data_IF_052861367332
#
_entry.id   IF_052861367332
#
_cell.length_a   1.000
_cell.length_b   1.000
_cell.length_c   1.000
_cell.angle_alpha   90.00
_cell.angle_beta   90.00
_cell.angle_gamma   90.00
#
_symmetry.space_group_name_H-M   'P 1'
#
loop_
_entity.id
_entity.type
_entity.pdbx_description
1 polymer ?
#
# COMPACT_ATOMS: atom_id res chain seq x y z
N UNK A 1 3.76 -52.52 -66.94
CA UNK A 1 3.51 -51.94 -66.18
C UNK A 1 1.88 -51.61 -66.26
N UNK A 2 0.77 -52.12 -65.61
CA UNK A 2 -0.47 -52.02 -66.06
C UNK A 2 -1.13 -50.84 -65.44
N UNK A 3 -1.66 -50.24 -66.55
CA UNK A 3 -2.65 -49.01 -66.03
C UNK A 3 -3.18 -48.72 -64.67
N UNK A 4 -3.60 -49.81 -63.89
CA UNK A 4 -4.29 -50.22 -62.99
C UNK A 4 -3.07 -49.73 -61.71
N UNK A 5 -2.35 -49.95 -61.80
CA UNK A 5 -1.10 -49.66 -60.75
C UNK A 5 -0.53 -48.51 -60.69
N UNK A 6 -0.76 -47.28 -61.62
CA UNK A 6 -0.45 -46.08 -62.15
C UNK A 6 -1.70 -45.21 -61.42
N UNK A 7 -2.77 -45.60 -61.62
CA UNK A 7 -4.13 -44.97 -61.13
C UNK A 7 -3.73 -45.09 -59.80
N UNK A 8 -3.54 -45.86 -59.13
CA UNK A 8 -3.59 -46.94 -57.68
C UNK A 8 -2.55 -45.47 -57.19
N UNK A 9 -1.37 -45.41 -57.29
CA UNK A 9 -0.34 -44.88 -57.01
C UNK A 9 -0.29 -43.24 -56.78
N UNK A 10 -1.40 -42.80 -57.96
CA UNK A 10 -1.87 -41.19 -58.29
C UNK A 10 -2.78 -40.94 -57.13
N UNK A 11 -3.74 -41.59 -56.59
CA UNK A 11 -4.16 -41.60 -56.00
C UNK A 11 -3.91 -41.64 -54.36
N UNK A 12 -2.86 -42.57 -53.85
CA UNK A 12 -2.37 -42.75 -52.97
C UNK A 12 -1.43 -41.14 -52.57
N UNK A 13 -1.14 -40.84 -53.42
CA UNK A 13 0.15 -39.18 -53.47
C UNK A 13 -1.33 -38.52 -53.28
N UNK A 14 -2.26 -38.40 -53.94
CA UNK A 14 -2.85 -37.07 -53.45
C UNK A 14 -3.40 -37.10 -52.57
N UNK A 15 -3.86 -38.43 -51.97
CA UNK A 15 -4.57 -38.76 -50.14
C UNK A 15 -3.41 -38.29 -49.32
N UNK A 16 -2.42 -38.76 -49.40
CA UNK A 16 -0.89 -38.18 -48.56
C UNK A 16 -0.15 -36.49 -48.83
N UNK A 17 -0.33 -36.41 -50.00
CA UNK A 17 -0.46 -35.17 -50.29
C UNK A 17 -1.41 -33.86 -49.57
N UNK A 18 -2.95 -34.58 -49.55
CA UNK A 18 -4.02 -33.42 -49.13
C UNK A 18 -3.46 -33.94 -47.27
N UNK A 19 -3.57 -34.74 -46.65
CA UNK A 19 -3.27 -35.52 -45.19
C UNK A 19 -1.90 -34.98 -44.69
N UNK A 20 -1.15 -34.26 -45.57
CA UNK A 20 0.20 -33.46 -44.94
C UNK A 20 -0.14 -31.70 -45.11
N UNK A 21 -1.10 -31.65 -45.68
CA UNK A 21 -1.61 -30.14 -45.46
C UNK A 21 -2.47 -29.83 -44.53
N UNK A 22 -3.68 -30.81 -44.19
CA UNK A 22 -4.17 -30.33 -43.26
C UNK A 22 -3.63 -30.89 -41.99
N UNK A 23 -2.66 -31.68 -41.48
CA UNK A 23 -1.66 -31.87 -40.12
C UNK A 23 -0.81 -29.81 -40.52
N UNK A 24 -0.32 -29.88 -40.94
CA UNK A 24 0.01 -28.51 -41.47
C UNK A 24 -1.02 -27.36 -40.87
N UNK A 25 -1.69 -27.37 -42.20
CA UNK A 25 -2.86 -26.31 -41.27
C UNK A 25 -3.61 -26.37 -40.07
N UNK A 26 -3.61 -27.52 -38.92
CA UNK A 26 -3.64 -27.70 -37.80
C UNK A 26 -2.80 -27.47 -36.62
N UNK A 27 -1.34 -28.00 -36.99
CA UNK A 27 0.20 -27.13 -36.45
C UNK A 27 -0.16 -25.45 -36.50
N UNK A 28 -0.58 -25.02 -37.42
CA UNK A 28 -0.57 -23.31 -37.84
C UNK A 28 -1.47 -23.20 -36.90
N UNK A 29 -2.50 -23.77 -37.03
CA UNK A 29 -3.80 -22.45 -36.34
C UNK A 29 -3.97 -23.24 -34.66
N UNK A 30 -2.68 -24.30 -34.48
CA UNK A 30 -2.40 -24.91 -32.91
C UNK A 30 -1.18 -23.48 -32.51
N UNK A 31 -0.16 -23.22 -33.12
CA UNK A 31 0.35 -22.42 -33.22
C UNK A 31 -0.21 -20.99 -32.53
N UNK A 32 -0.60 -20.52 -33.72
CA UNK A 32 -1.68 -19.05 -33.78
C UNK A 32 -2.63 -18.89 -32.24
N UNK A 33 -3.18 -19.82 -31.77
CA UNK A 33 -4.12 -20.08 -30.47
C UNK A 33 -3.22 -19.98 -29.68
N UNK A 34 -1.78 -20.76 -29.57
CA UNK A 34 -1.39 -20.80 -28.28
C UNK A 34 -0.53 -19.43 -28.16
N UNK A 35 -0.08 -18.76 -29.56
CA UNK A 35 0.21 -17.28 -29.76
C UNK A 35 -0.72 -16.10 -28.74
N UNK A 36 -2.13 -16.45 -29.31
CA UNK A 36 -3.36 -15.25 -28.60
C UNK A 36 -3.39 -15.78 -27.27
N UNK A 37 -3.24 -16.91 -26.92
CA UNK A 37 -3.59 -17.44 -25.54
C UNK A 37 -2.18 -16.28 -24.76
N UNK A 38 -0.53 -16.81 -25.24
CA UNK A 38 -0.07 -15.94 -24.64
C UNK A 38 -0.21 -14.26 -24.66
N UNK A 39 -0.52 -13.55 -25.60
CA UNK A 39 -0.92 -12.35 -25.51
C UNK A 39 -2.11 -12.00 -24.57
N UNK A 40 -3.05 -12.95 -24.54
CA UNK A 40 -4.21 -12.41 -23.40
C UNK A 40 -3.44 -12.95 -22.10
N UNK A 41 -2.52 -13.10 -21.73
CA UNK A 41 -2.21 -13.74 -20.30
C UNK A 41 -0.75 -12.44 -20.16
N UNK A 42 -0.46 -11.98 -21.41
CA UNK A 42 0.57 -10.98 -21.22
C UNK A 42 -0.67 -9.68 -20.85
N UNK A 43 -1.42 -9.36 -21.34
CA UNK A 43 -2.39 -8.30 -21.24
C UNK A 43 -3.07 -8.46 -20.07
N UNK A 44 -3.41 -9.80 -19.43
CA UNK A 44 -4.28 -9.93 -18.26
C UNK A 44 -3.28 -9.17 -16.53
N UNK A 45 -1.97 -9.94 -16.87
CA UNK A 45 -0.74 -9.58 -16.16
C UNK A 45 -0.47 -8.28 -16.07
N UNK A 46 -0.73 -7.21 -16.85
CA UNK A 46 -0.13 -5.93 -17.25
C UNK A 46 -1.41 -5.24 -16.54
N UNK A 47 -2.97 -5.63 -16.86
CA UNK A 47 -4.02 -5.37 -16.34
C UNK A 47 -3.85 -5.33 -14.48
N UNK A 48 -3.57 -5.98 -13.94
CA UNK A 48 -3.44 -6.49 -12.84
C UNK A 48 -2.29 -5.60 -12.32
N UNK A 49 -0.91 -5.47 -12.95
CA UNK A 49 -0.38 -4.81 -12.62
C UNK A 49 -0.40 -3.16 -12.82
N UNK A 50 -0.68 -2.80 -13.17
CA UNK A 50 -1.62 -1.01 -13.67
C UNK A 50 -2.36 -0.76 -12.31
N UNK A 51 -3.23 -1.91 -11.83
CA UNK A 51 -4.48 -1.90 -11.21
C UNK A 51 -3.67 -1.88 -9.84
N UNK A 52 -3.30 -2.51 -9.41
CA UNK A 52 -2.00 -2.54 -8.31
C UNK A 52 -1.17 -1.10 -8.10
N UNK A 53 -0.45 -0.88 -9.08
CA UNK A 53 0.03 0.19 -9.02
C UNK A 53 -0.79 1.46 -8.81
N UNK A 54 -1.95 1.44 -9.41
CA UNK A 54 -2.85 2.42 -8.96
C UNK A 54 -3.33 2.59 -7.54
N UNK A 55 -3.82 1.37 -6.94
CA UNK A 55 -4.04 0.84 -5.86
C UNK A 55 -2.92 1.71 -4.65
N UNK A 56 -1.65 1.36 -5.03
CA UNK A 56 -0.86 1.77 -4.42
C UNK A 56 -0.32 3.37 -4.39
N UNK A 57 -0.46 3.79 -5.42
CA UNK A 57 -0.11 5.29 -5.47
C UNK A 57 -1.77 6.29 -4.77
N UNK A 58 -2.74 5.67 -5.10
CA UNK A 58 -4.03 6.17 -4.41
C UNK A 58 -3.64 6.29 -2.63
N UNK A 59 -2.93 5.84 -2.13
CA UNK A 59 -3.08 5.75 -0.49
C UNK A 59 -4.21 5.03 0.00
N UNK A 60 -4.58 3.75 -1.05
CA UNK A 60 -5.92 3.08 -0.43
C UNK A 60 -4.87 1.79 0.67
N UNK A 61 -4.05 1.67 0.69
CA UNK A 61 -3.19 0.12 1.47
C UNK A 61 -2.60 1.19 2.49
N UNK A 62 -2.60 2.54 2.85
CA UNK A 62 -2.57 3.68 4.07
C UNK A 62 -3.73 3.58 4.69
N UNK A 63 -4.59 3.57 3.91
CA UNK A 63 -6.00 4.06 4.58
C UNK A 63 -6.17 2.86 5.11
N UNK A 64 -6.58 1.68 4.59
CA UNK A 64 -7.12 0.14 4.94
C UNK A 64 -5.99 -0.48 6.31
N UNK A 65 -5.06 -0.08 6.48
CA UNK A 65 -3.77 -0.18 7.82
C UNK A 65 -3.86 0.06 8.82
N UNK A 66 -4.24 -0.72 9.76
CA UNK A 66 -4.13 0.03 11.36
C UNK A 66 -2.74 0.18 11.70
N UNK A 67 -2.19 1.53 12.18
CA UNK A 67 -0.91 1.58 12.28
C UNK A 67 -0.79 2.05 13.97
N UNK A 68 -1.85 2.14 14.96
CA UNK A 68 -2.54 2.19 16.14
C UNK A 68 -3.47 2.07 16.58
N UNK A 69 -4.12 0.99 17.55
CA UNK A 69 -5.39 0.29 18.00
C UNK A 69 -5.22 0.64 19.39
N UNK A 70 -6.19 1.86 19.87
CA UNK A 70 -6.24 2.19 21.10
C UNK A 70 -7.35 1.58 21.88
N UNK A 71 -7.18 0.91 22.88
CA UNK A 71 -7.75 -0.12 23.92
C UNK A 71 -7.61 0.71 25.02
N UNK A 72 -9.15 0.50 26.03
CA UNK A 72 -9.91 0.69 27.08
C UNK A 72 -8.51 1.86 27.92
N UNK A 73 -8.06 2.78 27.20
CA UNK A 73 -6.67 3.58 27.63
C UNK A 73 -8.22 4.75 28.34
N UNK A 74 -7.97 5.51 29.69
CA UNK A 74 -8.33 6.69 30.11
C UNK A 74 -7.54 7.82 29.87
N UNK A 75 -8.49 8.87 29.64
CA UNK A 75 -8.10 10.20 29.70
C UNK A 75 -8.56 10.90 30.83
N UNK A 76 -8.01 12.11 31.25
CA UNK A 76 -7.87 12.52 32.03
C UNK A 76 -8.24 14.36 31.80
N UNK A 77 -9.45 14.79 31.18
CA UNK A 77 -9.42 16.46 30.94
C UNK A 77 -10.46 16.94 32.31
N UNK A 78 -9.72 17.63 32.58
CA UNK A 78 -9.88 18.35 34.15
C UNK A 78 -10.52 17.48 35.22
N UNK A 79 -11.20 17.60 35.89
CA UNK A 79 -11.98 16.45 36.88
C UNK A 79 -12.54 15.54 36.35
N UNK A 80 -12.46 15.25 35.11
CA UNK A 80 -13.24 14.32 34.29
C UNK A 80 -12.41 13.40 33.56
N UNK A 81 -12.39 11.92 34.02
CA UNK A 81 -11.78 11.21 33.36
C UNK A 81 -13.14 9.88 32.55
N UNK A 82 -12.52 9.94 30.96
CA UNK A 82 -13.10 9.76 30.10
C UNK A 82 -12.64 8.14 29.68
N UNK A 83 -12.95 6.71 29.44
CA UNK A 83 -12.23 6.00 28.92
C UNK A 83 -12.72 5.81 27.26
N UNK A 84 -11.18 5.71 26.90
CA UNK A 84 -11.74 5.70 25.28
C UNK A 84 -11.92 4.24 25.00
N UNK A 85 -12.65 4.09 23.96
CA UNK A 85 -13.38 2.88 23.64
C UNK A 85 -12.04 1.96 22.80
N UNK A 86 -12.48 1.00 22.15
CA UNK A 86 -11.46 0.28 21.31
C UNK A 86 -11.87 0.78 19.98
N UNK A 87 -10.51 1.79 19.15
CA UNK A 87 -10.06 1.72 18.12
C UNK A 87 -9.09 1.80 17.76
N UNK A 88 -9.08 1.92 16.13
CA UNK A 88 -8.07 1.68 15.20
C UNK A 88 -8.06 2.62 14.63
N UNK A 89 -6.93 3.17 14.20
CA UNK A 89 -6.21 4.49 13.38
C UNK A 89 -5.41 4.06 12.66
N UNK A 90 -5.48 4.45 10.94
CA UNK A 90 -4.85 3.56 9.61
C UNK A 90 -3.73 4.24 9.61
N UNK A 91 -2.73 3.96 8.94
CA UNK A 91 -1.28 4.47 8.65
C UNK A 91 -1.88 5.81 8.28
N UNK A 92 -2.54 6.25 7.18
CA UNK A 92 -3.05 7.69 6.74
C UNK A 92 -3.48 8.57 7.79
N UNK A 93 -4.12 8.19 8.86
CA UNK A 93 -4.81 8.85 10.66
C UNK A 93 -3.54 9.48 10.93
N UNK A 94 -2.74 8.09 11.39
CA UNK A 94 -1.45 8.67 12.22
C UNK A 94 -0.20 9.47 11.36
N UNK A 95 -0.43 9.14 10.53
CA UNK A 95 0.62 10.19 9.08
C UNK A 95 -0.02 11.61 9.42
N UNK A 96 -1.16 11.95 9.20
CA UNK A 96 -1.44 13.33 9.41
C UNK A 96 -1.45 13.77 10.45
N UNK A 97 -1.76 13.23 11.77
CA UNK A 97 -1.66 13.37 13.11
C UNK A 97 -0.19 14.22 13.25
N UNK A 98 0.67 13.42 12.76
CA UNK A 98 2.16 13.45 12.83
C UNK A 98 2.56 14.87 12.60
N UNK A 99 2.37 15.13 10.76
CA UNK A 99 2.93 15.77 10.28
C UNK A 99 1.91 16.96 11.00
N UNK A 100 0.99 16.80 11.16
CA UNK A 100 0.02 18.22 11.76
C UNK A 100 0.84 18.33 13.26
N UNK A 101 1.57 17.80 14.23
CA UNK A 101 2.29 18.12 15.53
C UNK A 101 3.61 18.91 14.75
N UNK A 102 4.08 18.73 13.78
CA UNK A 102 5.66 19.05 13.29
C UNK A 102 5.43 20.31 12.69
N UNK A 103 4.14 20.89 11.95
CA UNK A 103 3.31 22.06 11.32
C UNK A 103 3.55 22.93 12.42
N UNK A 104 2.77 22.39 14.02
CA UNK A 104 2.24 23.28 14.77
C UNK A 104 3.46 23.55 15.24
N UNK A 105 4.57 22.73 15.44
CA UNK A 105 5.42 23.65 16.34
C UNK A 105 6.67 24.14 15.83
N UNK A 106 6.41 23.97 14.26
CA UNK A 106 6.99 24.88 13.48
C UNK A 106 6.54 26.39 13.38
N UNK A 107 5.08 26.42 13.18
CA UNK A 107 4.47 27.46 12.96
C UNK A 107 4.34 28.35 14.45
N UNK A 108 4.97 27.46 15.77
CA UNK A 108 5.04 28.06 16.84
C UNK A 108 6.15 28.77 16.78
N UNK A 109 7.48 28.17 16.69
CA UNK A 109 8.78 28.50 16.67
C UNK A 109 9.54 29.08 15.38
N UNK A 110 8.84 28.44 14.45
CA UNK A 110 9.16 29.61 12.90
C UNK A 110 11.06 29.09 12.88
N UNK A 111 11.80 30.31 12.71
CA UNK A 111 13.05 30.60 12.35
C UNK A 111 13.50 29.99 14.15
N UNK A 112 13.35 30.11 14.89
CA UNK A 112 13.94 29.95 16.02
C UNK A 112 14.03 28.32 16.17
N UNK A 113 13.30 27.91 15.53
CA UNK A 113 13.24 26.27 16.07
C UNK A 113 14.51 25.51 16.23
N UNK A 114 15.97 26.20 15.53
CA UNK A 114 17.13 25.45 15.53
C UNK A 114 17.81 26.23 16.13
N UNK A 115 17.63 27.33 17.08
CA UNK A 115 18.07 27.76 17.77
C UNK A 115 18.30 27.41 19.82
N UNK A 116 16.67 27.48 19.91
CA UNK A 116 15.61 27.28 20.73
C UNK A 116 15.36 25.66 21.17
N UNK A 117 15.27 25.06 19.92
CA UNK A 117 14.83 23.74 20.05
C UNK A 117 15.98 22.50 19.49
N UNK A 118 17.15 23.40 18.87
CA UNK A 118 18.21 22.33 18.60
C UNK A 118 17.92 21.47 17.35
N UNK A 119 16.73 21.88 16.52
CA UNK A 119 15.86 21.12 15.76
C UNK A 119 16.11 21.56 14.22
N UNK A 120 17.45 20.74 13.35
CA UNK A 120 17.74 21.24 12.49
C UNK A 120 17.14 20.54 10.82
N UNK A 121 16.15 21.41 10.46
CA UNK A 121 15.29 21.12 9.27
C UNK A 121 15.63 20.52 8.29
N UNK A 122 17.08 20.48 7.90
CA UNK A 122 17.70 19.94 6.63
C UNK A 122 18.17 18.44 7.10
N UNK A 123 18.02 17.82 8.32
CA UNK A 123 18.56 16.33 8.65
C UNK A 123 17.09 15.67 8.81
N UNK A 124 17.61 14.52 9.05
CA UNK A 124 16.51 13.49 9.43
C UNK A 124 16.04 13.51 11.18
N UNK A 125 14.58 13.21 11.20
CA UNK A 125 14.43 13.66 12.53
C UNK A 125 14.92 12.71 13.46
N UNK A 126 15.08 11.30 13.30
CA UNK A 126 15.38 10.46 13.68
C UNK A 126 16.73 10.46 13.77
N UNK A 127 17.56 11.40 13.69
CA UNK A 127 19.21 11.35 13.39
C UNK A 127 19.45 12.47 14.67
N UNK A 128 18.34 13.09 14.77
CA UNK A 128 18.55 14.46 15.97
C UNK A 128 17.82 14.34 17.59
N UNK A 129 18.53 14.43 18.33
CA UNK A 129 18.40 14.35 19.65
C UNK A 129 17.19 15.43 20.22
N UNK A 130 16.27 15.04 21.11
CA UNK A 130 14.97 16.24 21.17
C UNK A 130 15.07 16.70 22.76
N UNK A 131 15.27 17.88 22.76
CA UNK A 131 16.04 18.68 24.06
C UNK A 131 14.67 18.82 25.09
N UNK A 132 13.22 18.28 24.33
CA UNK A 132 12.07 18.11 25.01
C UNK A 132 11.90 16.65 25.53
N UNK A 133 12.69 16.02 25.62
CA UNK A 133 12.73 14.90 26.61
C UNK A 133 12.24 14.77 27.98
N UNK A 134 10.55 14.85 28.58
CA UNK A 134 10.45 15.60 30.17
C UNK A 134 10.88 13.80 30.51
N UNK A 135 11.00 12.54 29.85
CA UNK A 135 10.64 11.47 30.40
C UNK A 135 12.29 10.85 30.85
N UNK A 136 13.26 11.52 30.56
CA UNK A 136 14.65 11.09 30.49
C UNK A 136 14.74 9.67 29.72
N UNK A 137 14.10 9.77 28.52
CA UNK A 137 14.75 8.25 27.70
C UNK A 137 15.95 8.65 27.14
N UNK A 138 16.64 7.18 27.06
CA UNK A 138 17.99 7.23 26.65
C UNK A 138 18.06 7.38 24.99
N UNK A 139 18.33 8.22 24.18
CA UNK A 139 18.34 8.52 23.26
C UNK A 139 17.25 8.66 22.52
N UNK A 140 16.17 9.94 22.88
CA UNK A 140 15.07 10.16 22.45
C UNK A 140 15.04 11.26 21.00
N UNK A 141 14.94 11.47 20.57
CA UNK A 141 15.08 11.59 19.02
C UNK A 141 13.70 12.68 18.88
N UNK A 142 14.11 13.73 17.59
CA UNK A 142 12.33 14.46 17.32
C UNK A 142 11.44 13.78 16.65
N UNK A 143 12.24 12.62 16.00
CA UNK A 143 11.24 11.55 15.57
C UNK A 143 10.00 10.87 16.09
N UNK A 144 10.88 10.32 17.32
CA UNK A 144 9.81 9.63 18.88
C UNK A 144 9.03 10.71 19.36
N UNK A 145 9.49 12.01 19.59
CA UNK A 145 8.38 13.09 20.41
C UNK A 145 7.30 13.63 19.11
N UNK A 146 8.02 13.33 17.93
CA UNK A 146 6.56 13.43 17.21
C UNK A 146 5.34 11.83 17.26
N UNK A 147 6.25 10.94 17.46
CA UNK A 147 5.51 9.93 17.23
C UNK A 147 4.94 9.83 18.70
N UNK A 148 5.14 10.15 19.94
CA UNK A 148 4.49 10.25 20.84
C UNK A 148 3.42 11.44 21.08
N UNK A 149 3.54 12.41 21.07
CA UNK A 149 2.65 13.56 20.51
C UNK A 149 1.84 13.30 20.02
N UNK A 150 2.06 12.32 18.88
CA UNK A 150 0.46 11.49 17.63
C UNK A 150 -0.22 10.52 18.74
N UNK A 151 0.90 9.80 19.05
CA UNK A 151 -0.22 8.40 19.78
C UNK A 151 -0.76 9.66 20.92
N UNK A 152 -0.38 10.33 22.01
CA UNK A 152 -1.14 11.08 22.96
C UNK A 152 -2.26 12.06 22.47
N UNK A 153 -2.22 12.36 21.17
CA UNK A 153 -3.72 13.24 20.29
C UNK A 153 -4.47 11.84 20.15
N UNK A 154 -4.09 11.13 19.02
CA UNK A 154 -5.06 10.16 19.05
C UNK A 154 -5.97 9.37 19.77
N UNK A 155 -4.92 9.06 21.27
CA UNK A 155 -5.81 8.48 22.86
C UNK A 155 -7.10 9.57 22.73
N UNK A 156 -6.20 11.32 22.65
CA UNK A 156 -7.65 11.55 23.14
C UNK A 156 -8.66 11.62 22.17
N UNK A 157 -8.86 11.56 21.34
CA UNK A 157 -9.50 11.63 20.25
C UNK A 157 -10.22 10.42 20.27
N UNK A 158 -9.89 9.46 20.34
CA UNK A 158 -10.62 7.92 21.01
C UNK A 158 -11.33 8.18 21.95
N UNK A 159 -11.13 8.74 23.32
CA UNK A 159 -11.77 9.13 24.20
C UNK A 159 -12.71 10.29 23.96
N UNK A 160 -12.65 11.32 23.56
CA UNK A 160 -13.77 12.43 22.93
C UNK A 160 -14.76 11.66 22.15
N UNK A 161 -14.25 10.62 21.12
CA UNK A 161 -15.56 10.40 20.42
C UNK A 161 -16.29 9.04 21.08
N UNK A 162 -15.52 8.60 21.69
CA UNK A 162 -16.23 7.42 23.07
C UNK A 162 -17.48 8.20 24.26
N UNK A 163 -16.91 9.43 24.81
CA UNK A 163 -17.55 10.57 25.64
C UNK A 163 -19.07 10.93 24.41
N UNK A 164 -18.73 11.04 23.09
CA UNK A 164 -19.93 11.80 22.21
C UNK A 164 -20.60 10.86 22.31
N UNK A 165 -20.39 9.69 21.35
CA UNK A 165 -21.07 8.39 21.46
C UNK A 165 -22.04 8.11 22.66
N UNK A 166 -21.78 8.13 23.84
CA UNK A 166 -22.32 7.92 24.75
C UNK A 166 -23.07 9.18 25.14
N UNK A 167 -22.91 10.33 25.22
CA UNK A 167 -24.20 11.23 25.00
C UNK A 167 -25.07 12.00 24.36
N UNK A 168 -24.67 11.06 22.96
CA UNK A 168 -25.93 11.86 22.11
C UNK A 168 -26.81 10.60 21.81
#
# INVERSE_FOLDING_TARGET
MSASTERKNRQTARSEGSYAKDINAKKEADKKKKQRTKWIIVGVALVIFFAFAIYLNSGALYRSLDALTVKNTEVTVGDTTISAGERGFSVAECNYVYHMQYISLMNTYGNYASTLLQLDTTKPLDEQTCPLNKEGKENYTWDQYFRDATKSQLVQLAAFEAYAEQHD
#
